data_IF_475617785562
#
_entry.id   IF_475617785562
#
_cell.length_a   1.000
_cell.length_b   1.000
_cell.length_c   1.000
_cell.angle_alpha   90.00
_cell.angle_beta   90.00
_cell.angle_gamma   90.00
#
_symmetry.space_group_name_H-M   'P 1'
#
loop_
_entity.id
_entity.type
_entity.pdbx_description
1 polymer ?
#
# COMPACT_ATOMS: atom_id res chain seq x y z
N UNK A 1 32.40 14.32 -31.04
CA UNK A 1 32.39 14.32 -29.21
C UNK A 1 32.10 15.62 -28.52
N UNK A 2 30.99 15.34 -27.72
CA UNK A 2 30.90 14.52 -26.63
C UNK A 2 29.58 14.78 -26.66
N UNK A 3 28.27 14.01 -26.48
CA UNK A 3 27.33 13.27 -26.00
C UNK A 3 27.02 14.44 -24.45
N UNK A 4 25.77 15.46 -25.06
CA UNK A 4 24.89 15.78 -23.95
C UNK A 4 24.11 14.22 -23.79
N UNK A 5 24.18 13.70 -22.84
CA UNK A 5 23.51 13.13 -21.87
C UNK A 5 22.15 13.61 -21.43
N UNK A 6 21.04 13.80 -22.11
CA UNK A 6 19.69 14.01 -21.74
C UNK A 6 18.94 12.37 -21.06
N UNK A 7 19.91 13.09 -19.17
CA UNK A 7 19.21 11.94 -18.08
C UNK A 7 17.76 13.01 -18.28
N UNK A 8 17.17 12.37 -18.93
CA UNK A 8 15.83 12.44 -18.61
C UNK A 8 15.58 12.11 -17.17
N UNK A 9 15.67 12.63 -15.95
CA UNK A 9 15.40 12.58 -14.47
C UNK A 9 14.01 12.10 -15.02
N UNK A 10 13.54 10.73 -15.40
CA UNK A 10 11.98 10.50 -15.48
C UNK A 10 11.96 10.14 -14.02
N UNK A 11 11.23 11.53 -13.08
CA UNK A 11 10.56 11.95 -12.25
C UNK A 11 9.49 11.00 -12.13
N UNK A 12 9.78 9.82 -11.20
CA UNK A 12 9.19 8.94 -10.93
C UNK A 12 8.74 9.41 -9.45
N UNK A 13 7.64 10.85 -10.09
CA UNK A 13 6.59 10.88 -9.37
C UNK A 13 5.72 10.50 -7.90
N UNK A 14 7.04 11.26 -6.42
CA UNK A 14 6.38 10.64 -5.34
C UNK A 14 6.06 9.52 -5.04
N UNK A 15 7.32 8.88 -4.17
CA UNK A 15 7.23 7.85 -2.51
C UNK A 15 6.15 9.05 -1.96
N UNK A 16 5.23 8.71 -1.92
CA UNK A 16 3.92 9.06 -1.37
C UNK A 16 3.05 9.43 -2.42
N UNK A 17 2.04 7.65 -2.15
CA UNK A 17 1.28 7.61 -2.83
C UNK A 17 -0.09 7.75 -2.85
N UNK A 18 -0.24 9.18 -4.19
CA UNK A 18 -1.59 9.77 -3.64
C UNK A 18 -2.11 8.70 -3.85
N UNK A 19 -3.33 8.80 -2.61
CA UNK A 19 -4.42 8.69 -2.73
C UNK A 19 -5.48 9.19 -3.74
N UNK A 20 -5.24 8.57 -5.11
CA UNK A 20 -5.89 8.50 -6.35
C UNK A 20 -6.72 7.35 -5.45
N UNK A 21 -8.33 7.60 -5.50
CA UNK A 21 -8.94 6.61 -4.98
C UNK A 21 -8.57 5.33 -5.84
N UNK A 22 -7.89 4.33 -4.77
CA UNK A 22 -7.43 2.91 -5.51
C UNK A 22 -8.70 2.26 -5.98
N UNK A 23 -8.93 1.75 -7.22
CA UNK A 23 -10.28 0.93 -7.96
C UNK A 23 -10.45 0.02 -7.21
N UNK A 24 -9.79 -0.74 -6.37
CA UNK A 24 -9.89 -1.85 -5.53
C UNK A 24 -10.65 -0.91 -4.36
N UNK A 25 -10.31 0.22 -3.44
CA UNK A 25 -11.19 1.13 -2.32
C UNK A 25 -12.43 0.98 -3.14
N UNK A 26 -12.81 1.75 -4.18
CA UNK A 26 -13.98 2.09 -5.07
C UNK A 26 -14.65 0.71 -5.18
N UNK A 27 -14.48 -0.04 -5.56
CA UNK A 27 -15.24 -1.70 -6.18
C UNK A 27 -15.69 -2.16 -4.50
N UNK A 28 -15.36 -1.97 -3.61
CA UNK A 28 -15.70 -2.37 -2.30
C UNK A 28 -17.54 -1.48 -1.78
N UNK A 29 -18.15 -2.46 -0.98
CA UNK A 29 -18.98 -1.99 -0.70
C UNK A 29 -18.65 -0.43 0.27
N UNK A 30 -19.45 0.52 0.40
CA UNK A 30 -19.92 1.60 0.98
C UNK A 30 -19.10 1.40 2.22
N UNK A 31 -19.63 0.98 3.33
CA UNK A 31 -19.68 0.69 4.69
C UNK A 31 -17.85 0.52 4.78
N UNK A 32 -17.12 -0.44 3.90
CA UNK A 32 -16.18 -0.85 3.94
C UNK A 32 -14.49 0.22 3.49
N UNK A 33 -15.34 0.75 2.63
CA UNK A 33 -14.34 1.92 1.86
C UNK A 33 -13.79 2.90 2.91
N UNK A 34 -14.71 2.83 4.12
CA UNK A 34 -13.80 3.83 5.11
C UNK A 34 -13.05 3.10 5.66
N UNK A 35 -13.57 2.22 6.02
CA UNK A 35 -12.59 1.23 7.36
C UNK A 35 -11.21 0.94 5.99
N UNK A 36 -11.16 0.70 5.10
CA UNK A 36 -10.34 0.08 4.61
C UNK A 36 -9.67 1.79 4.23
N UNK A 37 -10.33 2.77 3.73
CA UNK A 37 -9.25 4.37 3.47
C UNK A 37 -8.36 4.25 4.73
N UNK A 38 -8.96 4.80 6.18
CA UNK A 38 -8.44 4.52 7.55
C UNK A 38 -6.99 3.85 7.88
N UNK A 39 -7.21 2.49 7.33
CA UNK A 39 -6.40 1.67 7.45
C UNK A 39 -5.00 1.69 6.57
N UNK A 40 -5.45 1.94 5.25
CA UNK A 40 -4.39 2.44 3.71
C UNK A 40 -3.80 3.50 4.52
N UNK A 41 -4.79 4.81 5.26
CA UNK A 41 -3.66 5.93 5.24
C UNK A 41 -2.49 5.48 6.62
N UNK A 42 -3.31 4.63 7.82
CA UNK A 42 -2.53 4.13 9.04
C UNK A 42 -1.16 3.37 8.58
N UNK A 43 -1.35 2.59 7.53
CA UNK A 43 -0.13 1.69 6.70
C UNK A 43 0.82 2.77 6.00
N UNK A 44 0.24 4.05 5.07
CA UNK A 44 1.60 4.94 4.72
C UNK A 44 2.41 5.74 5.96
N UNK A 45 1.63 6.02 6.83
CA UNK A 45 1.95 6.74 8.13
C UNK A 45 2.99 5.90 8.69
N UNK A 46 2.66 4.31 8.53
CA UNK A 46 3.48 3.74 9.22
C UNK A 46 4.59 3.73 8.51
N UNK A 47 6.32 3.98 9.45
CA UNK A 47 7.77 3.84 9.00
C UNK A 47 8.47 2.56 9.50
N UNK A 48 8.12 1.93 10.17
CA UNK A 48 8.66 0.61 10.74
C UNK A 48 8.06 -0.40 10.08
N UNK A 49 9.03 -0.89 8.94
CA UNK A 49 9.32 -1.99 7.86
C UNK A 49 8.66 -3.40 8.84
N UNK A 50 9.32 -3.46 10.09
CA UNK A 50 9.14 -4.80 10.92
C UNK A 50 7.39 -4.93 11.61
N UNK A 51 7.29 -3.67 12.07
CA UNK A 51 5.81 -3.68 12.46
C UNK A 51 4.68 -3.51 11.18
N UNK A 52 5.00 -3.13 10.16
CA UNK A 52 4.07 -3.34 8.83
C UNK A 52 3.90 -5.14 8.33
N UNK A 53 5.38 -6.05 8.59
CA UNK A 53 5.15 -7.44 8.71
C UNK A 53 4.78 -8.06 8.92
N UNK A 54 4.68 -7.82 10.55
CA UNK A 54 3.75 -8.03 11.78
C UNK A 54 2.13 -8.10 11.06
N UNK A 55 1.89 -6.88 11.03
CA UNK A 55 0.90 -6.59 11.14
C UNK A 55 0.15 -7.07 9.46
N UNK A 56 0.91 -7.18 8.45
CA UNK A 56 0.39 -7.91 7.59
C UNK A 56 0.31 -9.28 7.71
N UNK A 57 1.04 -10.24 8.41
CA UNK A 57 1.16 -11.58 8.90
C UNK A 57 -0.70 -11.77 9.87
N UNK A 58 -0.56 -10.82 11.02
CA UNK A 58 -2.22 -10.88 11.35
C UNK A 58 -2.74 -10.46 10.08
N UNK A 59 -3.18 -9.33 9.35
CA UNK A 59 -3.99 -9.30 8.35
C UNK A 59 -4.12 -10.47 7.55
N UNK A 60 -3.45 -11.25 7.25
CA UNK A 60 -3.41 -12.19 6.67
C UNK A 60 -4.22 -13.72 7.51
N UNK A 61 -4.10 -13.84 8.22
CA UNK A 61 -4.87 -14.41 9.69
C UNK A 61 -5.85 -14.24 9.72
N UNK A 62 -5.96 -12.92 9.74
CA UNK A 62 -7.49 -12.50 9.71
C UNK A 62 -8.54 -12.95 8.61
N UNK A 63 -7.72 -12.13 7.19
CA UNK A 63 -8.38 -12.77 6.09
C UNK A 63 -8.25 -14.06 5.66
N UNK A 64 -8.19 -15.08 6.28
CA UNK A 64 -8.48 -16.56 5.98
C UNK A 64 -9.88 -16.75 7.07
N UNK A 65 -10.02 -15.79 8.32
CA UNK A 65 -11.26 -16.01 9.32
C UNK A 65 -12.25 -14.96 8.65
N UNK A 66 -12.38 -14.26 8.15
CA UNK A 66 -13.05 -13.57 7.61
C UNK A 66 -14.26 -13.94 6.66
N UNK A 67 -15.63 -13.00 6.57
CA UNK A 67 -16.67 -13.81 5.39
C UNK A 67 -15.94 -13.16 4.01
N UNK A 68 -16.24 -14.40 3.07
CA UNK A 68 -15.17 -13.59 1.27
C UNK A 68 -16.04 -12.32 0.67
N UNK A 69 -16.93 -11.93 1.65
CA UNK A 69 -17.41 -10.57 0.96
C UNK A 69 -16.83 -9.52 1.76
N UNK A 70 -15.56 -9.77 2.70
CA UNK A 70 -14.60 -8.86 3.21
C UNK A 70 -13.09 -9.25 2.78
N UNK A 71 -13.30 -10.65 2.32
CA UNK A 71 -11.95 -10.86 1.66
C UNK A 71 -10.72 -9.74 0.39
N UNK A 72 -11.63 -9.02 -0.13
CA UNK A 72 -11.44 -7.83 -1.37
C UNK A 72 -10.74 -6.60 -0.21
N UNK A 73 -11.28 -6.22 0.90
CA UNK A 73 -10.63 -5.40 1.82
C UNK A 73 -9.40 -5.64 1.89
N UNK A 74 -9.27 -7.03 2.47
CA UNK A 74 -8.36 -7.68 3.30
C UNK A 74 -7.08 -7.46 2.20
N UNK A 75 -7.17 -8.41 0.85
CA UNK A 75 -6.20 -7.98 -0.10
C UNK A 75 -5.78 -6.93 -0.38
N UNK A 76 -6.89 -5.76 -0.48
CA UNK A 76 -6.45 -4.53 -1.11
C UNK A 76 -5.27 -4.15 0.28
N UNK A 77 -5.96 -4.28 1.54
CA UNK A 77 -5.08 -3.80 2.80
C UNK A 77 -3.83 -4.10 3.03
N UNK A 78 -3.27 -5.69 2.24
CA UNK A 78 -2.11 -6.62 2.23
C UNK A 78 -1.70 -5.58 1.56
N UNK A 79 -2.00 -5.57 0.06
CA UNK A 79 -0.98 -4.90 -1.42
C UNK A 79 -0.70 -3.58 -0.60
N UNK A 80 -1.33 -2.72 0.21
CA UNK A 80 -0.62 -1.67 0.69
C UNK A 80 0.43 -1.97 1.31
N UNK A 81 0.05 -2.68 2.40
CA UNK A 81 1.32 -3.16 3.46
C UNK A 81 2.73 -3.59 2.68
N UNK A 82 2.53 -4.29 1.68
CA UNK A 82 3.62 -5.19 1.09
C UNK A 82 4.35 -4.16 0.11
N UNK A 83 3.91 -2.82 -0.37
CA UNK A 83 4.20 -2.21 -1.06
C UNK A 83 4.71 -0.58 -0.29
N UNK A 84 3.98 -0.69 1.04
CA UNK A 84 4.80 -0.07 1.96
C UNK A 84 6.31 -0.54 2.63
N UNK A 85 5.89 -1.73 2.66
CA UNK A 85 6.65 -2.12 3.33
C UNK A 85 8.66 -2.16 2.66
N UNK A 86 7.75 -2.25 1.13
CA UNK A 86 8.70 -2.40 -0.12
C UNK A 86 9.94 -1.03 -0.69
N UNK A 87 8.34 -0.22 0.01
CA UNK A 87 9.40 1.08 -0.36
C UNK A 87 10.03 1.81 0.88
N UNK A 88 9.95 1.48 2.22
CA UNK A 88 10.88 1.46 3.32
C UNK A 88 11.67 0.38 3.38
N UNK A 89 11.78 -0.83 2.80
CA UNK A 89 13.53 -1.39 2.51
C UNK A 89 14.03 -0.76 1.70
N UNK A 90 13.45 -0.07 0.30
CA UNK A 90 14.00 0.68 -0.80
C UNK A 90 14.71 2.05 -0.37
N UNK A 91 13.90 2.67 0.66
CA UNK A 91 14.65 3.89 0.36
C UNK A 91 15.57 3.66 2.54
N UNK A 92 15.40 2.32 3.03
CA UNK A 92 16.29 2.52 4.18
C UNK A 92 17.49 1.73 3.56
N UNK A 93 17.97 1.74 2.00
CA UNK A 93 19.10 1.29 1.56
C UNK A 93 19.95 2.51 0.76
#
# INVERSE_FOLDING_TARGET
FDKTNRSVATYTRKAGATMAADPELAALPGPMQGMARQAAKKIGEEKDADKLKEGLTQLRDQAAQVPPQMAPVMEYLMKKMEARITELEKSAK
#
